data_IF_658644940711
#
_entry.id   IF_658644940711
#
_cell.length_a   1.000
_cell.length_b   1.000
_cell.length_c   1.000
_cell.angle_alpha   90.00
_cell.angle_beta   90.00
_cell.angle_gamma   90.00
#
_symmetry.space_group_name_H-M   'P 1'
#
loop_
_entity.id
_entity.type
_entity.pdbx_description
1 polymer ?
#
# COMPACT_ATOMS: atom_id res chain seq x y z
N UNK A 1 16.42 4.49 1.10
CA UNK A 1 15.66 5.69 1.27
C UNK A 1 15.57 6.29 1.79
N UNK A 2 14.71 5.99 2.93
CA UNK A 2 14.10 6.37 4.38
C UNK A 2 15.29 7.68 4.69
N UNK A 3 16.60 7.43 4.80
CA UNK A 3 17.35 8.62 5.11
C UNK A 3 17.19 10.12 4.07
N UNK A 4 16.73 9.57 2.62
CA UNK A 4 17.13 10.62 2.20
C UNK A 4 15.79 11.80 1.21
N UNK A 5 14.16 10.81 2.16
CA UNK A 5 13.16 11.56 1.46
C UNK A 5 12.99 12.66 1.65
N UNK A 6 13.33 13.67 2.05
CA UNK A 6 13.07 14.99 1.62
C UNK A 6 13.71 15.46 0.02
N UNK A 7 15.02 14.96 0.13
CA UNK A 7 15.66 15.12 -1.20
C UNK A 7 14.86 14.66 -2.38
N UNK A 8 14.33 13.71 -2.39
CA UNK A 8 13.23 12.83 -3.45
C UNK A 8 11.72 13.32 -3.22
N UNK A 9 11.27 13.76 -2.50
CA UNK A 9 10.06 14.77 -2.45
C UNK A 9 10.09 15.97 -2.86
N UNK A 10 11.50 16.49 -3.21
CA UNK A 10 11.71 18.01 -3.66
C UNK A 10 11.71 17.59 -5.16
N UNK A 11 12.48 16.53 -5.48
CA UNK A 11 12.60 16.17 -7.23
C UNK A 11 11.17 16.01 -7.35
N UNK A 12 10.28 15.17 -6.98
CA UNK A 12 9.06 14.79 -7.10
C UNK A 12 8.61 15.90 -7.22
N UNK A 13 8.54 16.98 -6.84
CA UNK A 13 7.40 18.55 -6.39
C UNK A 13 8.53 19.31 -7.75
N UNK A 14 9.55 18.82 -8.24
CA UNK A 14 9.76 19.45 -9.62
C UNK A 14 9.36 18.84 -10.96
N UNK A 15 8.85 17.96 -10.44
CA UNK A 15 7.75 17.08 -11.45
C UNK A 15 8.53 15.43 -12.36
N UNK A 16 9.88 14.93 -11.41
CA UNK A 16 10.21 13.88 -11.31
C UNK A 16 9.32 12.87 -11.14
N UNK A 17 9.44 11.61 -11.42
CA UNK A 17 8.79 10.65 -10.63
C UNK A 17 9.48 9.62 -10.12
N UNK A 18 9.34 9.47 -8.89
CA UNK A 18 10.74 8.35 -7.96
C UNK A 18 9.76 7.21 -8.32
N UNK A 19 10.69 6.17 -8.49
CA UNK A 19 10.06 4.55 -7.84
C UNK A 19 10.99 4.41 -6.75
N UNK A 20 10.39 3.66 -5.97
CA UNK A 20 10.38 3.20 -4.57
C UNK A 20 10.65 1.68 -4.80
N UNK A 21 11.91 1.09 -4.48
CA UNK A 21 12.48 -0.67 -4.38
C UNK A 21 12.29 -1.34 -3.04
N UNK A 22 11.97 -2.29 -2.80
CA UNK A 22 12.36 -3.05 -1.86
C UNK A 22 13.13 -4.26 -2.30
N UNK A 23 13.79 -4.69 -2.24
CA UNK A 23 14.14 -5.96 -2.42
C UNK A 23 14.60 -6.06 -3.80
N UNK A 24 15.20 -5.29 -4.64
CA UNK A 24 14.97 -5.16 -6.15
C UNK A 24 13.51 -5.30 -6.69
N UNK A 25 12.34 -5.53 -6.01
CA UNK A 25 10.71 -5.17 -6.75
C UNK A 25 10.24 -4.21 -6.31
N UNK A 26 9.26 -3.50 -7.73
CA UNK A 26 9.20 -2.35 -7.19
C UNK A 26 8.01 -2.35 -6.74
N UNK A 27 8.16 -1.73 -4.98
CA UNK A 27 7.04 -1.71 -4.42
C UNK A 27 5.75 -0.42 -4.48
N UNK A 28 6.11 1.03 -4.59
CA UNK A 28 5.92 2.21 -4.90
C UNK A 28 6.45 3.32 -5.82
N UNK A 29 5.08 4.33 -6.53
CA UNK A 29 5.76 5.25 -6.98
C UNK A 29 5.11 6.43 -6.31
N UNK A 30 6.12 7.50 -5.90
CA UNK A 30 5.84 8.40 -5.62
C UNK A 30 5.45 9.43 -7.04
N UNK A 31 4.14 10.40 -6.88
CA UNK A 31 4.15 11.14 -8.27
C UNK A 31 3.86 12.37 -7.51
N UNK A 32 3.92 13.52 -8.59
CA UNK A 32 3.65 14.98 -8.21
C UNK A 32 1.84 15.23 -7.71
N UNK A 33 1.77 15.93 -6.65
CA UNK A 33 -0.22 15.73 -6.15
C UNK A 33 -0.89 16.19 -7.58
N UNK A 34 -0.60 17.05 -8.40
CA UNK A 34 -0.56 17.46 -9.82
C UNK A 34 -1.04 16.33 -11.04
N UNK A 35 -0.82 15.27 -10.49
CA UNK A 35 -0.30 13.98 -11.91
C UNK A 35 -1.67 13.47 -11.68
N UNK A 36 -1.92 12.99 -12.90
CA UNK A 36 -3.57 12.55 -12.89
C UNK A 36 -3.73 10.70 -12.30
N UNK A 37 -2.56 10.38 -12.60
CA UNK A 37 -2.65 9.19 -11.60
C UNK A 37 -3.11 9.08 -10.25
N UNK A 38 -2.95 10.21 -9.46
CA UNK A 38 -3.49 10.60 -8.24
C UNK A 38 -4.91 10.47 -7.86
N UNK A 39 -5.78 9.63 -8.42
CA UNK A 39 -6.93 9.30 -8.88
C UNK A 39 -7.27 9.34 -7.15
N UNK A 40 -7.60 9.71 -6.27
CA UNK A 40 -8.29 9.78 -4.75
C UNK A 40 -9.20 9.13 -5.11
N UNK A 41 -9.57 8.30 -4.74
CA UNK A 41 -11.57 7.69 -4.78
C UNK A 41 -11.86 8.05 -3.42
N UNK A 42 -13.01 9.22 -3.79
CA UNK A 42 -13.47 9.42 -2.32
C UNK A 42 -14.88 7.93 -1.95
N UNK A 43 -14.64 7.98 -0.37
CA UNK A 43 -15.67 7.10 -0.01
C UNK A 43 -16.60 7.16 -0.24
N UNK A 44 -16.82 6.00 -0.95
CA UNK A 44 -18.50 5.68 -1.66
C UNK A 44 -19.63 5.08 -0.56
N UNK A 45 -19.21 5.41 0.70
CA UNK A 45 -19.82 4.73 1.63
C UNK A 45 -19.15 5.33 2.79
N UNK A 46 -20.20 5.73 4.05
CA UNK A 46 -19.39 6.03 5.96
C UNK A 46 -19.08 4.78 6.65
N UNK A 47 -17.67 5.75 7.08
CA UNK A 47 -16.81 4.92 8.23
C UNK A 47 -17.89 3.78 9.24
N UNK A 48 -18.43 4.26 9.58
CA UNK A 48 -19.82 4.28 10.39
C UNK A 48 -20.41 2.67 9.74
N UNK A 49 -20.18 2.33 8.13
CA UNK A 49 -20.99 1.01 7.65
C UNK A 49 -19.66 0.21 8.16
N UNK A 50 -18.97 0.11 8.26
CA UNK A 50 -17.44 -0.72 8.70
C UNK A 50 -17.39 -1.53 10.02
N UNK A 51 -18.70 -0.91 10.81
CA UNK A 51 -18.51 -1.34 12.03
C UNK A 51 -20.18 -2.10 11.88
N UNK A 52 -20.72 -2.36 10.74
CA UNK A 52 -21.76 -2.78 11.07
C UNK A 52 -21.37 -4.39 9.90
N UNK A 53 -20.04 -4.42 9.55
CA UNK A 53 -19.61 -5.46 9.07
C UNK A 53 -19.68 -6.89 9.97
N UNK A 54 -20.22 -8.06 9.45
CA UNK A 54 -20.00 -9.10 10.64
C UNK A 54 -18.51 -9.77 9.74
N UNK A 55 -17.85 -9.82 10.43
CA UNK A 55 -16.66 -10.72 10.60
C UNK A 55 -17.11 -12.05 10.13
N UNK A 56 -16.62 -12.35 8.35
CA UNK A 56 -16.66 -13.69 8.39
C UNK A 56 -15.82 -15.05 8.83
N UNK A 57 -16.23 -15.90 9.45
CA UNK A 57 -15.66 -16.91 10.15
C UNK A 57 -15.55 -17.86 8.80
N UNK A 58 -14.14 -17.93 8.72
CA UNK A 58 -14.21 -18.88 7.30
C UNK A 58 -14.49 -20.52 7.74
N UNK A 59 -14.71 -20.95 6.69
CA UNK A 59 -15.09 -22.34 6.51
C UNK A 59 -14.22 -23.83 7.18
N UNK A 60 -13.23 -22.91 7.16
CA UNK A 60 -12.24 -24.17 7.56
C UNK A 60 -11.28 -23.33 8.70
N UNK A 61 -10.82 -24.42 9.48
CA UNK A 61 -9.89 -23.59 10.46
C UNK A 61 -8.53 -23.45 9.73
N UNK A 62 -8.04 -21.56 9.64
CA UNK A 62 -7.16 -21.26 8.98
C UNK A 62 -6.05 -20.86 9.88
N UNK A 63 -4.68 -21.79 9.99
CA UNK A 63 -3.95 -20.96 11.03
C UNK A 63 -3.76 -19.92 10.04
N UNK A 64 -3.48 -18.44 10.74
CA UNK A 64 -2.85 -17.49 10.48
C UNK A 64 -1.86 -17.39 10.23
N UNK A 65 -0.90 -17.69 11.65
CA UNK A 65 0.31 -18.48 11.90
C UNK A 65 0.80 -18.64 10.98
N UNK A 66 0.33 -20.26 10.37
CA UNK A 66 0.73 -20.93 9.47
C UNK A 66 0.58 -20.72 8.15
N UNK A 67 0.01 -19.95 7.68
CA UNK A 67 -0.25 -19.61 6.43
C UNK A 67 0.64 -18.09 6.34
N UNK A 68 1.01 -17.47 6.96
CA UNK A 68 1.69 -16.48 6.93
C UNK A 68 3.38 -16.88 7.06
N UNK A 69 3.85 -17.75 7.97
CA UNK A 69 5.25 -18.70 7.77
C UNK A 69 5.04 -19.32 6.25
N UNK A 70 4.07 -20.33 6.00
CA UNK A 70 4.29 -20.42 4.32
C UNK A 70 4.45 -19.22 3.45
N UNK A 71 4.10 -18.31 3.51
CA UNK A 71 4.07 -17.01 2.59
C UNK A 71 5.41 -16.34 2.96
N UNK A 72 6.23 -16.89 3.76
CA UNK A 72 7.56 -16.14 4.24
C UNK A 72 8.44 -16.84 3.49
N UNK A 73 8.55 -18.44 3.79
CA UNK A 73 9.21 -19.49 2.91
C UNK A 73 9.45 -20.01 1.17
N UNK A 74 8.00 -19.02 0.84
CA UNK A 74 8.21 -18.67 -0.49
C UNK A 74 8.55 -17.59 -1.46
N UNK A 75 9.16 -16.67 -0.71
CA UNK A 75 9.88 -15.48 -0.85
C UNK A 75 11.62 -15.43 -0.61
#
# INVERSE_FOLDING_TARGET
MKEKLSYYLKRVKEGEEVVVTSHRQRVARILPASAPESQSTEPSRPVKDLLKLRGIKPRRTISAVGTLLEDRQRR
#
